data_IF_954308021988
#
_entry.id   IF_954308021988
#
_cell.length_a   1.000
_cell.length_b   1.000
_cell.length_c   1.000
_cell.angle_alpha   90.00
_cell.angle_beta   90.00
_cell.angle_gamma   90.00
#
_symmetry.space_group_name_H-M   'P 1'
#
loop_
_entity.id
_entity.type
_entity.pdbx_description
1 polymer ?
#
# COMPACT_ATOMS: atom_id res chain seq x y z
N UNK A 1 -15.23 -29.53 -2.45
CA UNK A 1 -15.02 -29.19 -3.33
C UNK A 1 -16.45 -28.74 -4.00
N UNK A 2 -17.05 -27.57 -3.50
CA UNK A 2 -18.20 -26.88 -4.25
C UNK A 2 -18.07 -26.87 -6.10
N UNK A 3 -18.47 -27.54 -6.48
CA UNK A 3 -18.43 -27.20 -8.06
C UNK A 3 -19.56 -26.44 -8.88
N UNK A 4 -18.63 -25.95 -9.53
CA UNK A 4 -18.97 -24.80 -10.55
C UNK A 4 -19.69 -24.50 -11.55
N UNK A 5 -21.10 -25.22 -12.00
CA UNK A 5 -22.05 -24.66 -12.93
C UNK A 5 -22.38 -23.57 -13.16
N UNK A 6 -20.99 -22.51 -12.91
CA UNK A 6 -21.39 -21.12 -12.94
C UNK A 6 -22.12 -20.00 -12.11
N UNK A 7 -22.25 -21.49 -10.67
CA UNK A 7 -23.35 -20.43 -9.34
C UNK A 7 -22.08 -20.01 -8.45
N UNK A 8 -22.12 -19.08 -8.05
CA UNK A 8 -21.25 -18.50 -7.22
C UNK A 8 -21.87 -18.68 -5.64
N UNK A 9 -21.78 -19.98 -5.05
CA UNK A 9 -22.36 -19.76 -4.13
C UNK A 9 -21.71 -19.22 -2.44
N UNK A 10 -20.96 -18.49 -3.39
CA UNK A 10 -20.14 -17.46 -1.87
C UNK A 10 -20.31 -16.57 -2.02
N UNK A 11 -21.22 -15.12 -0.75
CA UNK A 11 -20.78 -14.20 -0.92
C UNK A 11 -19.32 -13.20 -1.44
N UNK A 12 -19.52 -12.31 -1.75
CA UNK A 12 -17.81 -11.66 -2.37
C UNK A 12 -16.81 -11.53 -1.08
N UNK A 13 -17.16 -11.35 0.27
CA UNK A 13 -16.07 -11.00 1.42
C UNK A 13 -15.77 -12.76 1.73
N UNK A 14 -16.73 -14.35 1.67
CA UNK A 14 -16.43 -15.05 2.04
C UNK A 14 -14.81 -15.50 0.23
N UNK A 15 -15.57 -15.36 -0.92
CA UNK A 15 -14.77 -15.28 -1.34
C UNK A 15 -13.46 -15.19 -1.81
N UNK A 16 -13.23 -13.59 -1.20
CA UNK A 16 -11.97 -12.99 -0.85
C UNK A 16 -11.18 -13.37 0.64
N UNK A 17 -11.98 -14.03 1.62
CA UNK A 17 -11.42 -14.53 2.42
C UNK A 17 -11.24 -16.37 1.96
N UNK A 18 -11.61 -16.42 1.25
CA UNK A 18 -10.75 -18.05 0.66
C UNK A 18 -10.03 -17.84 -0.48
N UNK A 19 -9.78 -17.05 -0.74
CA UNK A 19 -9.26 -16.45 -2.52
C UNK A 19 -7.60 -16.21 -1.38
N UNK A 20 -7.66 -15.65 -0.17
CA UNK A 20 -6.59 -15.12 0.27
C UNK A 20 -6.16 -16.28 1.19
N UNK A 21 -6.99 -17.23 1.33
CA UNK A 21 -6.18 -17.64 2.51
C UNK A 21 -4.54 -18.20 2.23
N UNK A 22 -3.55 -19.01 3.04
CA UNK A 22 -2.69 -19.39 3.02
C UNK A 22 -2.71 -20.80 2.29
N UNK A 23 -3.43 -21.04 2.26
CA UNK A 23 -4.03 -22.73 2.06
C UNK A 23 -4.99 -22.80 0.66
N UNK A 24 -5.04 -21.55 0.15
CA UNK A 24 -6.03 -21.56 -1.20
C UNK A 24 -5.23 -22.32 -2.27
N UNK A 25 -5.57 -23.51 -2.88
CA UNK A 25 -4.68 -24.19 -4.35
C UNK A 25 -4.73 -23.18 -5.53
N UNK A 26 -5.42 -22.06 -5.10
CA UNK A 26 -5.55 -21.23 -6.61
C UNK A 26 -4.30 -20.01 -5.98
N UNK A 27 -3.79 -19.88 -5.01
CA UNK A 27 -2.69 -19.11 -4.61
C UNK A 27 -1.74 -20.09 -4.25
N UNK A 28 -0.50 -20.19 -4.68
CA UNK A 28 0.73 -20.93 -4.44
C UNK A 28 1.60 -19.81 -3.06
N UNK A 29 2.50 -20.42 -2.83
CA UNK A 29 3.62 -19.27 -1.58
C UNK A 29 4.23 -18.68 -2.64
N UNK A 30 4.51 -18.44 -3.71
CA UNK A 30 5.27 -17.53 -4.10
C UNK A 30 4.59 -16.58 -5.11
N UNK A 31 2.94 -16.84 -4.97
CA UNK A 31 2.36 -15.22 -5.20
C UNK A 31 2.05 -14.65 -4.34
N UNK A 32 1.87 -14.92 -3.05
CA UNK A 32 2.22 -14.34 -1.61
C UNK A 32 3.19 -13.75 -1.34
N UNK A 33 4.68 -13.85 -1.56
CA UNK A 33 6.02 -14.01 -1.30
C UNK A 33 6.05 -12.70 -2.40
N UNK A 34 5.52 -12.52 -3.93
CA UNK A 34 5.23 -11.28 -4.76
C UNK A 34 4.68 -10.18 -4.80
N UNK A 35 2.97 -10.43 -4.05
CA UNK A 35 2.80 -9.57 -3.62
C UNK A 35 3.08 -8.57 -2.15
N UNK A 36 3.68 -9.64 -1.29
CA UNK A 36 4.15 -8.61 -0.32
C UNK A 36 6.08 -8.55 -0.98
N UNK A 37 6.55 -8.75 -2.31
CA UNK A 37 7.49 -8.13 -2.55
C UNK A 37 7.00 -6.74 -3.22
N UNK A 38 6.16 -6.63 -4.37
CA UNK A 38 5.35 -5.87 -4.63
C UNK A 38 4.86 -4.29 -3.78
N UNK A 39 4.23 -4.85 -2.82
CA UNK A 39 3.68 -3.94 -1.99
C UNK A 39 5.10 -3.05 -1.22
N UNK A 40 5.91 -3.80 -0.59
CA UNK A 40 7.45 -3.40 -0.31
C UNK A 40 8.09 -2.19 -1.13
N UNK A 41 8.06 -2.84 -2.58
CA UNK A 41 8.97 -1.78 -3.43
C UNK A 41 7.95 -0.85 -3.72
N UNK A 42 6.65 -0.40 -3.15
CA UNK A 42 6.28 0.38 -3.45
C UNK A 42 6.30 1.70 -2.22
N UNK A 43 6.47 1.26 -1.05
CA UNK A 43 6.74 1.53 0.14
C UNK A 43 8.15 2.24 0.30
N UNK A 44 9.18 1.08 -0.57
CA UNK A 44 10.41 1.52 -0.87
C UNK A 44 10.68 3.07 -1.40
N UNK A 45 9.93 2.98 -2.36
CA UNK A 45 9.72 3.87 -3.64
C UNK A 45 9.42 5.55 -2.96
N UNK A 46 8.24 5.13 -2.37
CA UNK A 46 7.68 6.25 -1.56
C UNK A 46 8.87 7.03 -0.55
N UNK A 47 9.31 6.26 0.30
CA UNK A 47 10.54 6.88 1.14
C UNK A 47 11.92 7.15 0.45
N UNK A 48 11.79 6.66 -0.75
CA UNK A 48 13.07 6.97 -1.19
C UNK A 48 12.73 8.54 -2.15
N UNK A 49 10.99 8.64 -2.67
CA UNK A 49 11.17 9.49 -3.26
C UNK A 49 11.09 11.15 -2.19
N UNK A 50 10.59 10.94 -0.67
CA UNK A 50 10.50 11.31 0.59
C UNK A 50 12.00 11.97 0.68
N UNK A 51 12.88 11.40 0.92
CA UNK A 51 14.14 11.24 1.19
C UNK A 51 15.02 11.76 -0.03
N UNK A 52 15.48 11.63 -1.04
CA UNK A 52 15.50 13.05 -2.02
C UNK A 52 15.19 14.14 -2.12
N UNK A 53 14.01 14.34 -1.80
CA UNK A 53 13.76 15.70 -1.35
C UNK A 53 13.77 16.49 -0.16
N UNK A 54 14.65 15.85 0.90
CA UNK A 54 14.56 16.10 2.07
C UNK A 54 13.21 16.09 2.83
N UNK A 55 12.00 15.25 2.95
CA UNK A 55 11.18 15.36 3.32
C UNK A 55 11.53 13.62 4.16
N UNK A 56 11.90 14.29 6.02
CA UNK A 56 11.95 13.44 6.64
C UNK A 56 10.84 12.89 7.53
N UNK A 57 10.95 11.81 7.99
CA UNK A 57 9.62 11.54 8.65
C UNK A 57 10.88 10.90 10.38
N UNK A 58 9.42 11.52 11.46
CA UNK A 58 10.49 11.32 12.33
C UNK A 58 11.18 10.19 13.53
N UNK A 59 9.91 8.90 12.52
CA UNK A 59 10.50 7.57 13.19
C UNK A 59 11.63 6.37 11.92
N UNK A 60 12.83 6.51 11.78
CA UNK A 60 13.63 6.33 10.70
C UNK A 60 12.89 4.48 11.08
N UNK A 61 12.77 3.56 9.67
CA UNK A 61 12.81 2.36 9.55
C UNK A 61 13.46 1.58 10.66
N UNK A 62 14.85 2.30 11.23
CA UNK A 62 15.98 1.51 12.15
C UNK A 62 15.18 1.50 13.20
N UNK A 63 14.48 2.43 14.08
CA UNK A 63 13.30 2.15 15.44
C UNK A 63 11.76 1.33 15.40
N UNK A 64 11.88 0.71 14.46
CA UNK A 64 10.17 0.04 13.60
C UNK A 64 9.42 -0.12 15.40
N UNK A 65 10.49 -0.88 16.30
CA UNK A 65 9.80 -1.31 17.78
C UNK A 65 9.30 -0.28 18.47
N UNK A 66 10.40 0.92 18.32
CA UNK A 66 9.94 2.36 19.12
C UNK A 66 8.57 2.87 17.99
N UNK A 67 8.93 2.45 17.06
CA UNK A 67 7.73 3.47 16.32
C UNK A 67 6.42 2.81 16.14
N UNK A 68 6.27 1.15 16.81
CA UNK A 68 5.51 0.19 16.79
C UNK A 68 4.57 0.50 18.07
N UNK A 69 5.36 0.80 19.05
CA UNK A 69 5.08 1.17 20.21
C UNK A 69 4.00 2.52 20.82
N UNK A 70 5.13 3.32 19.92
CA UNK A 70 4.11 4.81 19.76
C UNK A 70 3.16 4.74 19.01
N UNK A 71 2.81 4.01 18.47
CA UNK A 71 1.27 3.68 17.61
C UNK A 71 0.44 3.06 19.00
N UNK A 72 0.97 2.28 19.32
CA UNK A 72 0.68 1.25 20.39
C UNK A 72 -0.08 2.35 21.62
N UNK A 73 0.96 3.12 21.85
CA UNK A 73 0.92 3.93 23.22
C UNK A 73 -0.59 4.79 22.53
N UNK A 74 -0.43 5.44 21.54
CA UNK A 74 -1.14 6.55 21.02
C UNK A 74 -2.55 5.93 20.94
N UNK A 75 -3.05 4.34 20.79
CA UNK A 75 -4.30 3.87 20.75
C UNK A 75 -4.68 3.25 22.10
N UNK A 76 -4.19 3.39 23.11
CA UNK A 76 -4.14 2.95 24.56
C UNK A 76 -4.04 1.37 24.58
N UNK A 77 -3.68 0.72 23.87
CA UNK A 77 -2.81 -0.16 23.63
C UNK A 77 -4.18 -1.23 22.89
N UNK A 78 -5.01 -0.93 22.73
CA UNK A 78 -6.21 -1.20 21.84
C UNK A 78 -6.43 -1.29 20.40
N UNK A 79 -7.17 -2.07 19.96
CA UNK A 79 -7.62 -2.09 18.27
C UNK A 79 -8.35 -0.91 18.19
N UNK A 80 -8.28 0.06 17.31
CA UNK A 80 -9.01 0.93 17.13
C UNK A 80 -10.29 0.87 16.91
N UNK A 81 -10.32 -0.59 15.77
CA UNK A 81 -12.07 -0.57 15.34
C UNK A 81 -12.78 -1.50 16.13
N UNK A 82 -12.16 -2.72 16.89
CA UNK A 82 -13.09 -3.69 17.91
C UNK A 82 -12.81 -2.94 19.48
N UNK A 83 -12.05 -2.38 19.68
CA UNK A 83 -11.59 -1.60 20.90
C UNK A 83 -11.14 -2.60 21.76
N UNK A 84 -10.72 -4.32 21.28
CA UNK A 84 -10.32 -5.26 22.26
C UNK A 84 -8.72 -4.87 22.58
N UNK A 85 -8.33 -5.01 23.71
CA UNK A 85 -6.87 -4.89 24.06
C UNK A 85 -5.86 -5.76 23.47
N UNK A 86 -4.76 -5.04 23.38
CA UNK A 86 -3.96 -5.94 22.00
C UNK A 86 -2.19 -5.58 22.97
N UNK A 87 -1.58 -6.97 22.95
CA UNK A 87 -0.64 -6.69 23.38
C UNK A 87 0.49 -6.49 21.77
N UNK A 88 1.55 -5.71 22.18
CA UNK A 88 2.67 -5.05 21.31
C UNK A 88 2.38 -6.05 20.18
N UNK A 89 2.73 -7.76 20.29
CA UNK A 89 3.01 -8.21 19.59
C UNK A 89 1.83 -8.32 18.89
N UNK A 90 0.81 -8.23 19.54
CA UNK A 90 -0.80 -9.00 18.20
C UNK A 90 -1.29 -7.62 17.31
N UNK A 91 -0.60 -6.51 17.55
CA UNK A 91 -0.98 -5.09 16.79
C UNK A 91 -0.37 -5.41 15.79
N UNK A 92 -1.36 -4.82 14.11
CA UNK A 92 -1.23 -4.25 13.09
C UNK A 92 -0.82 -3.01 13.13
N UNK A 93 0.45 -2.52 12.95
CA UNK A 93 0.60 -1.32 11.94
C UNK A 93 -0.77 -1.08 10.75
N UNK A 94 -1.40 -0.31 10.35
CA UNK A 94 -1.94 -0.05 9.42
C UNK A 94 -1.83 1.23 9.07
N UNK A 95 -1.69 1.35 7.29
CA UNK A 95 -1.65 2.90 6.81
C UNK A 95 -3.15 3.09 6.67
N UNK A 96 -3.39 4.46 7.71
CA UNK A 96 -4.47 5.01 7.99
C UNK A 96 -4.89 5.74 6.69
N UNK A 97 -4.62 6.47 5.84
CA UNK A 97 -4.54 6.66 4.07
C UNK A 97 -3.57 5.46 3.66
N UNK A 98 -4.04 4.53 2.32
CA UNK A 98 -3.72 3.75 1.74
C UNK A 98 -2.44 3.49 1.13
N UNK A 99 -1.53 2.53 1.13
CA UNK A 99 -0.17 2.22 0.50
C UNK A 99 -0.29 2.27 -0.95
N UNK A 100 -1.38 1.92 -1.64
CA UNK A 100 -1.85 1.27 -2.93
C UNK A 100 -2.18 2.82 -3.21
N UNK A 101 -2.43 3.90 -2.78
CA UNK A 101 -2.51 5.44 -3.39
C UNK A 101 -1.27 6.30 -2.99
N UNK A 102 -0.10 5.86 -2.79
CA UNK A 102 1.00 6.29 -2.14
C UNK A 102 1.39 7.31 -0.83
N UNK A 103 0.59 6.45 -0.04
CA UNK A 103 0.60 7.28 1.25
C UNK A 103 1.39 6.21 2.14
N UNK A 104 2.52 6.95 2.43
CA UNK A 104 3.50 5.92 3.52
C UNK A 104 2.74 5.72 5.01
N UNK A 105 3.76 5.05 5.52
CA UNK A 105 3.09 4.31 7.10
C UNK A 105 3.99 5.53 7.98
N UNK A 106 3.51 6.21 8.59
CA UNK A 106 3.61 7.49 9.19
C UNK A 106 3.32 7.51 10.91
N UNK A 107 3.51 8.56 11.38
CA UNK A 107 2.45 8.84 12.48
C UNK A 107 1.44 9.20 12.64
N UNK A 108 0.55 9.10 11.60
CA UNK A 108 -0.79 8.71 11.14
C UNK A 108 -1.23 7.68 11.09
N UNK A 109 -0.36 6.47 11.38
CA UNK A 109 -0.79 5.27 11.37
C UNK A 109 -1.77 4.68 12.29
N UNK A 110 -2.62 3.67 11.90
CA UNK A 110 -3.64 3.27 13.00
C UNK A 110 -3.12 1.63 13.53
N UNK A 111 -3.59 1.45 14.92
CA UNK A 111 -3.64 0.22 15.58
C UNK A 111 -4.37 -0.67 15.75
N UNK A 112 -4.55 -1.67 14.77
CA UNK A 112 -5.45 -2.90 14.63
C UNK A 112 -4.87 -4.53 14.98
N UNK A 113 -5.87 -4.91 15.45
CA UNK A 113 -5.72 -6.18 15.16
C UNK A 113 -5.97 -6.90 14.01
N UNK A 114 -4.83 -7.97 13.95
CA UNK A 114 -4.88 -8.63 12.25
C UNK A 114 -5.97 -9.26 11.47
N UNK A 115 -7.34 -9.21 12.54
CA UNK A 115 -8.48 -9.17 11.46
C UNK A 115 -8.79 -7.88 10.62
N UNK A 116 -9.28 -6.66 11.84
CA UNK A 116 -9.51 -5.55 10.98
C UNK A 116 -8.59 -5.18 10.33
N UNK A 117 -7.32 -5.25 10.39
CA UNK A 117 -6.29 -4.86 9.54
C UNK A 117 -6.40 -5.82 8.15
N UNK A 118 -6.74 -6.93 7.90
CA UNK A 118 -6.89 -7.53 6.90
C UNK A 118 -8.40 -7.37 6.40
N UNK A 119 -9.69 -6.90 7.05
CA UNK A 119 -10.15 -6.56 6.50
C UNK A 119 -10.48 -4.55 5.83
N UNK A 120 -9.63 -3.85 6.52
CA UNK A 120 -9.57 -2.82 6.23
C UNK A 120 -8.55 -2.62 5.01
N UNK A 121 -7.67 -3.34 4.50
CA UNK A 121 -6.85 -3.54 3.39
C UNK A 121 -6.93 -2.54 2.77
N UNK A 122 -6.43 -1.99 1.38
CA UNK A 122 -6.66 -0.93 1.15
C UNK A 122 -7.31 0.20 0.94
N UNK A 123 -8.89 0.04 1.65
CA UNK A 123 -9.64 0.71 1.84
C UNK A 123 -9.36 2.34 2.25
N UNK A 124 -9.81 3.07 1.60
CA UNK A 124 -10.03 4.42 2.59
C UNK A 124 -10.57 4.00 3.62
N UNK A 125 -10.45 5.68 4.53
CA UNK A 125 -10.95 5.95 5.49
C UNK A 125 -12.42 5.62 5.76
N UNK A 126 -12.69 5.96 4.99
CA UNK A 126 -14.08 6.66 4.81
C UNK A 126 -14.96 5.57 4.34
N UNK A 127 -14.28 4.34 3.22
CA UNK A 127 -14.91 2.98 3.03
C UNK A 127 -15.02 2.42 4.17
N UNK A 128 -14.09 2.47 5.18
CA UNK A 128 -14.33 1.35 6.37
C UNK A 128 -14.37 1.61 7.83
N UNK A 129 -14.30 2.78 8.13
CA UNK A 129 -15.09 3.52 9.18
C UNK A 129 -15.97 4.14 9.17
N UNK A 130 -17.06 4.04 10.53
CA UNK A 130 -18.05 4.91 10.15
C UNK A 130 -17.57 6.29 10.79
N UNK A 131 -18.98 7.65 10.72
CA UNK A 131 -18.45 8.74 11.36
C UNK A 131 -18.12 9.17 12.54
N UNK A 132 -18.71 8.43 13.62
CA UNK A 132 -18.12 8.69 14.74
C UNK A 132 -16.20 8.00 14.87
N UNK A 133 -16.02 7.02 14.05
CA UNK A 133 -15.00 6.22 14.03
C UNK A 133 -14.07 7.53 13.13
N UNK A 134 -14.30 7.76 11.90
CA UNK A 134 -13.43 8.98 11.74
C UNK A 134 -13.31 10.22 12.50
N UNK A 135 -14.70 10.69 13.38
CA UNK A 135 -14.33 11.58 14.61
C UNK A 135 -13.14 11.39 15.53
N UNK A 136 -13.22 10.34 15.79
CA UNK A 136 -12.32 9.67 16.88
C UNK A 136 -10.95 9.44 16.05
N UNK A 137 -11.11 9.04 14.95
CA UNK A 137 -9.51 8.46 14.21
C UNK A 137 -8.62 10.08 14.16
N UNK A 138 -9.38 10.85 13.30
CA UNK A 138 -8.90 12.50 13.38
C UNK A 138 -8.71 13.03 14.41
N UNK A 139 -9.24 12.68 15.38
CA UNK A 139 -8.50 13.17 17.19
C UNK A 139 -7.07 12.57 17.12
N UNK A 140 -7.20 11.54 17.45
CA UNK A 140 -5.92 10.77 17.47
C UNK A 140 -4.82 10.92 16.67
N UNK A 141 -5.43 10.40 15.34
CA UNK A 141 -4.16 10.36 14.21
C UNK A 141 -3.62 11.90 13.88
N UNK A 142 -4.47 12.88 14.21
CA UNK A 142 -4.07 14.27 13.35
C UNK A 142 -4.08 14.38 11.92
N UNK A 143 -5.22 13.87 11.31
CA UNK A 143 -5.27 13.91 10.20
C UNK A 143 -6.92 14.70 10.21
N UNK A 144 -6.97 15.70 9.36
CA UNK A 144 -8.20 16.15 8.97
C UNK A 144 -9.46 15.49 8.70
N UNK A 145 -10.80 15.50 9.40
CA UNK A 145 -11.90 14.76 8.88
C UNK A 145 -11.85 14.99 6.94
N UNK A 146 -11.81 15.93 6.64
CA UNK A 146 -11.95 16.58 5.34
C UNK A 146 -10.64 15.16 4.19
N UNK A 147 -9.73 14.91 4.69
CA UNK A 147 -8.26 14.23 3.95
C UNK A 147 -8.87 12.67 4.61
N UNK A 148 -9.45 12.15 5.57
CA UNK A 148 -10.40 10.95 6.02
C UNK A 148 -11.24 10.77 5.23
N UNK A 149 -12.30 11.29 4.82
CA UNK A 149 -13.16 11.51 3.44
C UNK A 149 -12.66 11.20 2.45
N UNK A 150 -11.31 11.64 1.95
CA UNK A 150 -10.87 11.91 0.67
C UNK A 150 -10.66 10.59 0.17
N UNK A 151 -10.96 10.28 -1.37
CA UNK A 151 -10.16 9.39 -2.22
C UNK A 151 -9.38 9.26 -2.80
N UNK A 152 -8.34 10.53 -2.85
CA UNK A 152 -7.87 10.97 -3.91
C UNK A 152 -6.23 10.16 -3.11
N UNK A 153 -5.64 10.10 -4.48
CA UNK A 153 -4.33 9.55 -4.41
C UNK A 153 -3.38 10.69 -3.96
N UNK A 154 -2.31 10.42 -2.96
CA UNK A 154 -1.30 11.47 -2.17
C UNK A 154 -0.31 12.38 -3.50
N UNK A 155 -1.12 13.42 -3.67
CA UNK A 155 -0.73 14.19 -5.11
C UNK A 155 0.52 14.50 -5.16
N UNK A 156 1.04 15.24 -3.36
CA UNK A 156 2.85 15.20 -3.35
C UNK A 156 3.53 14.24 -3.79
N UNK A 157 3.24 12.74 -3.34
CA UNK A 157 4.26 12.09 -3.82
C UNK A 157 4.15 11.57 -4.93
N UNK A 158 3.05 11.39 -5.83
CA UNK A 158 2.73 11.77 -7.10
C UNK A 158 3.62 12.68 -7.63
N UNK A 159 3.43 13.54 -7.71
CA UNK A 159 4.31 14.82 -7.97
C UNK A 159 5.40 14.37 -7.88
N UNK A 160 6.18 14.12 -7.02
CA UNK A 160 7.73 14.03 -6.30
C UNK A 160 7.96 12.39 -7.85
N UNK A 161 6.77 11.87 -8.13
CA UNK A 161 7.45 10.47 -8.86
C UNK A 161 7.51 11.22 -10.44
N UNK A 162 7.22 12.16 -10.85
CA UNK A 162 6.75 12.44 -12.03
C UNK A 162 8.18 13.08 -12.15
N UNK A 163 8.62 14.26 -11.29
CA UNK A 163 9.50 14.85 -10.96
C UNK A 163 10.74 14.20 -10.99
N UNK A 164 10.92 12.85 -10.97
CA UNK A 164 12.14 12.13 -10.64
C UNK A 164 11.43 10.47 -11.78
N UNK A 165 11.09 11.05 -12.72
CA UNK A 165 10.78 9.65 -13.64
C UNK A 165 11.59 9.18 -14.30
N UNK A 166 12.51 9.97 -14.45
CA UNK A 166 14.07 9.10 -15.42
C UNK A 166 14.57 7.91 -14.15
N UNK A 167 14.70 8.30 -12.70
CA UNK A 167 15.73 7.57 -11.75
C UNK A 167 14.72 6.86 -11.76
N UNK A 168 13.47 6.53 -11.44
CA UNK A 168 12.08 5.75 -11.71
C UNK A 168 12.56 4.56 -12.45
N UNK A 169 12.66 4.93 -13.82
CA UNK A 169 12.55 3.88 -14.55
C UNK A 169 14.03 3.58 -14.95
N UNK A 170 15.35 4.51 -15.01
CA UNK A 170 16.33 4.33 -15.15
C UNK A 170 17.39 3.37 -13.86
N UNK A 171 17.11 3.71 -12.36
CA UNK A 171 17.48 3.26 -11.19
C UNK A 171 16.86 1.98 -10.35
N UNK A 172 15.48 2.96 -9.71
CA UNK A 172 14.79 1.84 -9.47
C UNK A 172 13.69 0.91 -9.53
N UNK A 173 13.65 0.56 -10.87
CA UNK A 173 13.04 -0.42 -11.78
C UNK A 173 13.97 -1.55 -12.40
N UNK A 174 15.66 -0.98 -12.09
CA UNK A 174 16.56 -1.39 -12.00
C UNK A 174 17.55 -2.26 -11.21
N UNK A 175 16.73 -2.00 -10.06
CA UNK A 175 17.29 -3.31 -8.88
C UNK A 175 17.41 -4.33 -9.08
N UNK A 176 18.31 -5.39 -8.67
CA UNK A 176 18.66 -6.89 -9.55
C UNK A 176 17.31 -7.71 -9.36
N UNK A 177 16.70 -7.36 -7.80
CA UNK A 177 15.49 -7.91 -7.41
C UNK A 177 14.31 -7.13 -7.92
N UNK A 178 14.08 -6.28 -8.63
CA UNK A 178 12.65 -5.90 -9.51
C UNK A 178 12.69 -6.64 -10.67
N UNK A 179 13.92 -6.85 -11.12
CA UNK A 179 14.58 -7.67 -12.63
C UNK A 179 14.81 -9.00 -12.46
N UNK A 180 13.70 -9.93 -11.96
CA UNK A 180 13.49 -10.94 -11.37
C UNK A 180 12.17 -11.34 -12.47
N UNK A 181 12.71 -12.54 -12.95
CA UNK A 181 11.10 -13.03 -13.64
C UNK A 181 10.40 -13.62 -12.61
N UNK A 182 9.18 -13.76 -12.00
CA UNK A 182 8.47 -14.58 -11.30
C UNK A 182 7.15 -14.98 -12.26
N UNK A 183 6.76 -16.26 -11.91
CA UNK A 183 5.62 -16.50 -12.91
C UNK A 183 5.39 -16.17 -14.53
N UNK A 184 6.25 -15.94 -15.26
CA UNK A 184 6.54 -15.86 -16.41
C UNK A 184 6.31 -13.90 -16.48
N UNK A 185 6.18 -13.18 -15.50
CA UNK A 185 6.40 -11.55 -15.21
C UNK A 185 7.54 -11.08 -14.77
N UNK A 186 8.11 -10.43 -15.31
CA UNK A 186 9.49 -9.42 -14.71
C UNK A 186 8.38 -8.68 -13.46
N UNK A 187 9.21 -8.31 -12.26
CA UNK A 187 8.54 -8.00 -10.97
C UNK A 187 8.70 -6.47 -11.64
N UNK A 188 9.18 -5.82 -12.23
CA UNK A 188 9.57 -4.39 -12.14
C UNK A 188 8.16 -4.08 -13.18
N UNK A 189 7.95 -5.18 -14.13
CA UNK A 189 6.36 -4.64 -14.64
C UNK A 189 5.66 -4.45 -13.80
N UNK A 190 5.14 -5.90 -12.83
CA UNK A 190 4.17 -5.68 -12.00
C UNK A 190 4.06 -4.62 -10.73
N UNK A 191 5.17 -3.79 -10.82
CA UNK A 191 5.50 -2.71 -9.85
C UNK A 191 4.70 -1.45 -11.04
N UNK A 192 5.21 -1.42 -11.61
CA UNK A 192 5.20 -0.42 -13.08
C UNK A 192 3.52 -0.31 -13.39
N UNK A 193 2.78 -1.69 -13.48
CA UNK A 193 1.15 -1.92 -13.83
C UNK A 193 0.93 -1.43 -12.24
N UNK A 194 1.06 -1.83 -10.93
CA UNK A 194 0.74 -1.32 -9.76
C UNK A 194 0.26 0.07 -9.42
N UNK A 195 0.96 1.16 -10.10
CA UNK A 195 1.43 2.01 -10.15
C UNK A 195 0.31 2.90 -11.00
N UNK A 196 0.14 2.86 -12.63
CA UNK A 196 -0.49 2.80 -13.40
C UNK A 196 -1.47 2.73 -12.92
N UNK A 197 -2.41 1.38 -12.58
CA UNK A 197 -3.82 1.37 -11.99
C UNK A 197 -4.52 2.56 -10.77
N UNK A 198 -3.71 2.92 -10.15
CA UNK A 198 -4.13 3.57 -9.38
C UNK A 198 -3.74 5.31 -9.47
N UNK A 199 -2.85 5.52 -10.53
CA UNK A 199 -2.55 6.85 -11.16
C UNK A 199 -3.41 7.29 -12.29
N UNK A 200 -4.00 5.86 -12.96
CA UNK A 200 -4.96 6.01 -13.82
C UNK A 200 -5.71 7.21 -14.27
N UNK A 201 -5.94 7.78 -15.62
CA UNK A 201 -6.25 8.98 -16.19
C UNK A 201 -5.96 10.12 -15.42
N UNK A 202 -4.80 10.59 -14.64
CA UNK A 202 -4.14 11.56 -13.79
C UNK A 202 -2.98 11.45 -14.45
N UNK A 203 -1.77 10.69 -14.73
CA UNK A 203 -0.81 10.76 -15.62
C UNK A 203 -0.16 9.54 -15.86
N UNK A 204 0.26 9.82 -16.94
CA UNK A 204 1.62 8.49 -17.76
C UNK A 204 2.59 8.52 -17.91
N UNK A 205 3.70 8.07 -16.74
CA UNK A 205 4.59 8.14 -16.60
C UNK A 205 5.49 7.42 -17.76
N UNK A 206 5.36 6.87 -17.96
CA UNK A 206 5.54 6.69 -19.67
C UNK A 206 5.83 8.10 -20.65
N UNK A 207 5.11 8.45 -20.84
CA UNK A 207 4.98 9.49 -21.35
C UNK A 207 5.61 10.94 -20.80
N UNK A 208 5.59 10.96 -19.53
CA UNK A 208 6.34 11.65 -19.02
C UNK A 208 8.06 11.45 -19.00
N UNK A 209 8.41 10.36 -19.28
CA UNK A 209 9.77 9.99 -19.48
C UNK A 209 10.31 10.54 -20.78
N UNK A 210 9.08 10.03 -22.03
CA UNK A 210 9.39 10.37 -23.02
C UNK A 210 9.85 11.74 -23.29
N UNK A 211 8.93 12.68 -22.50
CA UNK A 211 8.81 14.35 -22.54
C UNK A 211 10.94 14.54 -21.98
N UNK A 212 11.01 13.95 -21.24
CA UNK A 212 12.45 14.49 -20.43
C UNK A 212 13.27 13.64 -21.56
N UNK A 213 13.37 12.43 -21.84
CA UNK A 213 14.38 11.39 -22.27
C UNK A 213 14.35 11.77 -23.87
N UNK A 214 13.42 12.10 -24.54
CA UNK A 214 13.08 11.47 -26.25
C UNK A 214 12.61 10.53 -26.65
N UNK A 215 12.76 9.34 -25.33
CA UNK A 215 12.13 8.03 -26.21
C UNK A 215 10.85 7.36 -24.91
N UNK A 216 10.76 6.38 -25.25
CA UNK A 216 10.14 5.49 -23.99
C UNK A 216 10.91 4.61 -23.27
N UNK A 217 10.92 4.17 -21.76
CA UNK A 217 11.95 3.31 -21.60
C UNK A 217 11.77 1.89 -21.78
N UNK A 218 13.00 1.60 -21.94
CA UNK A 218 13.40 0.27 -22.23
C UNK A 218 12.70 -0.99 -21.32
N UNK A 219 12.03 -0.66 -20.61
CA UNK A 219 12.08 -2.01 -19.65
C UNK A 219 10.04 -1.82 -20.03
N UNK A 220 9.28 -1.13 -20.21
CA UNK A 220 8.07 -1.47 -20.42
C UNK A 220 7.47 -2.00 -21.82
N UNK A 221 7.15 -3.10 -21.47
CA UNK A 221 6.22 -3.57 -22.32
C UNK A 221 5.08 -2.76 -22.97
N UNK A 222 4.95 -1.87 -23.59
CA UNK A 222 4.08 -1.07 -24.56
C UNK A 222 2.80 -1.78 -25.13
N UNK A 223 1.94 -1.91 -24.50
CA UNK A 223 0.49 -3.00 -24.85
C UNK A 223 -0.38 -1.74 -24.99
#
# INVERSE_FOLDING_TARGET
MISYYGHQLECKACKKFFVNMPLNPQRNAQQFKEDGLRRRAIEVLINNLLKKNLIHFEFERKNKSEFSKYIWDKFNHKCFKCKKDLQLSEMNLDHTMPLAYLYRLDETATCLCASHNSQKSDHFPVDYYTEDELLELSKITGLSLEKLHSREINNQVLQLLVDNVVWFYDEFLMNPDYQKVRDGILTADKINDSLKRVINGKVDLAEEYKKVTGHYPNSVTII
#
